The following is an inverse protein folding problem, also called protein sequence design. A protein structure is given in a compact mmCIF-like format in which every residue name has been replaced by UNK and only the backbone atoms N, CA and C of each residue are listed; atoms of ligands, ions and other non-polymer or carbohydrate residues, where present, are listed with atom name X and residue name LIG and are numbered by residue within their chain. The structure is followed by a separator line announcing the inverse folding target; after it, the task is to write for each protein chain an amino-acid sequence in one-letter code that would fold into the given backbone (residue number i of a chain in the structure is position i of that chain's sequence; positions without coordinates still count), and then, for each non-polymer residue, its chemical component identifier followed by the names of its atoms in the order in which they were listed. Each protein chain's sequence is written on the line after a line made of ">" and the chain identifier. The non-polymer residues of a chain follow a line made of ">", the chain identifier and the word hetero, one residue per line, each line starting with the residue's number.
data_IF_091967406424
#
_entry.id   IF_091967406424
#
_cell.length_a   1.000
_cell.length_b   1.000
_cell.length_c   1.000
_cell.angle_alpha   90.00
_cell.angle_beta   90.00
_cell.angle_gamma   90.00
#
_symmetry.space_group_name_H-M   'P 1'
#
loop_
_entity.id
_entity.type
_entity.pdbx_description
1 polymer ?
#
# COMPACT_ATOMS: atom_id res chain seq x y z
N UNK A 1 -3.27 2.48 -13.11
CA UNK A 1 -2.55 2.12 -12.30
C UNK A 1 -0.79 1.68 -13.33
N UNK A 2 -0.90 1.34 -14.66
CA UNK A 2 0.23 1.25 -15.52
C UNK A 2 0.89 2.54 -15.66
N UNK A 3 0.23 3.61 -15.77
CA UNK A 3 1.03 4.65 -16.14
C UNK A 3 2.02 5.41 -14.85
N UNK A 4 0.92 5.15 -13.85
CA UNK A 4 1.60 5.82 -12.50
C UNK A 4 2.94 4.81 -12.19
N UNK A 5 3.00 3.71 -12.20
CA UNK A 5 4.39 2.66 -12.46
C UNK A 5 5.29 3.04 -12.96
N UNK A 6 4.85 3.23 -14.15
CA UNK A 6 5.88 3.63 -15.67
C UNK A 6 6.74 4.88 -14.82
N UNK A 7 5.68 5.76 -14.97
CA UNK A 7 6.56 6.95 -14.44
C UNK A 7 7.35 6.72 -13.31
N UNK A 8 7.05 5.96 -12.12
CA UNK A 8 7.82 5.85 -11.45
C UNK A 8 9.53 5.03 -11.72
N UNK A 9 9.27 4.13 -12.67
CA UNK A 9 9.89 3.05 -12.89
C UNK A 9 11.21 4.10 -14.07
N UNK A 10 10.70 5.17 -15.06
CA UNK A 10 11.66 5.98 -15.63
C UNK A 10 11.98 7.11 -14.69
N UNK A 11 11.42 7.37 -13.53
CA UNK A 11 12.80 8.66 -12.47
C UNK A 11 13.16 7.69 -11.21
N UNK A 12 13.30 6.28 -11.41
CA UNK A 12 14.15 5.45 -10.36
C UNK A 12 15.55 5.88 -10.13
N UNK A 13 16.27 5.83 -11.37
CA UNK A 13 17.82 6.43 -11.97
C UNK A 13 17.69 7.80 -10.89
N UNK A 14 17.08 8.55 -11.07
CA UNK A 14 17.12 10.05 -10.50
C UNK A 14 17.04 10.39 -9.48
N UNK A 15 16.10 8.86 -8.40
CA UNK A 15 16.24 9.23 -7.09
C UNK A 15 16.85 8.08 -6.72
N UNK A 16 17.96 7.18 -6.88
CA UNK A 16 18.92 5.91 -6.58
C UNK A 16 20.01 6.69 -5.69
N UNK A 17 20.28 7.50 -5.43
CA UNK A 17 21.01 8.01 -4.57
C UNK A 17 20.54 8.90 -3.28
N UNK A 18 18.85 9.17 -3.23
CA UNK A 18 18.06 9.34 -2.57
C UNK A 18 17.73 8.77 -1.02
N UNK A 19 17.61 9.79 0.34
CA UNK A 19 17.58 8.83 1.25
C UNK A 19 16.45 8.13 1.38
N UNK A 20 15.99 6.80 1.76
CA UNK A 20 14.82 6.06 1.99
C UNK A 20 13.25 6.80 1.92
N UNK A 21 13.49 7.57 2.58
CA UNK A 21 11.79 7.86 2.88
C UNK A 21 12.02 9.60 1.96
N UNK A 22 12.78 10.11 1.22
CA UNK A 22 12.52 10.74 -0.04
C UNK A 22 12.04 9.95 -0.99
N UNK A 23 12.84 8.99 -1.26
CA UNK A 23 12.31 8.01 -2.63
C UNK A 23 10.62 7.83 -2.54
N UNK A 24 10.60 7.08 -1.38
CA UNK A 24 8.82 6.27 -0.59
C UNK A 24 8.04 7.78 -0.96
N UNK A 25 8.73 8.87 -0.51
CA UNK A 25 7.84 10.01 -0.67
C UNK A 25 7.29 10.87 -2.16
N UNK A 26 8.74 10.69 -3.32
CA UNK A 26 8.62 10.80 -4.75
C UNK A 26 7.98 10.02 -4.99
N UNK A 27 7.80 8.45 -4.93
CA UNK A 27 6.84 7.06 -5.37
C UNK A 27 5.98 8.03 -5.41
N UNK A 28 5.34 7.90 -4.11
CA UNK A 28 4.02 8.20 -3.76
C UNK A 28 3.47 9.35 -4.20
N UNK A 29 3.94 10.35 -4.24
CA UNK A 29 3.56 11.65 -5.33
C UNK A 29 3.25 11.46 -6.77
N UNK A 30 4.40 10.61 -7.34
CA UNK A 30 4.13 10.49 -8.61
C UNK A 30 2.87 9.38 -9.04
N UNK A 31 2.46 8.44 -8.15
CA UNK A 31 1.54 7.39 -8.39
C UNK A 31 0.55 8.26 -8.17
N UNK A 32 0.58 9.34 -7.09
CA UNK A 32 -0.97 10.23 -7.01
C UNK A 32 -1.16 10.93 -8.65
N UNK A 33 -0.34 11.57 -8.76
CA UNK A 33 -0.49 12.17 -10.07
C UNK A 33 -0.24 11.70 -11.27
N UNK A 34 0.35 10.66 -11.67
CA UNK A 34 -0.04 10.12 -13.23
C UNK A 34 -0.52 8.93 -12.99
N UNK A 35 -1.35 8.56 -12.02
CA UNK A 35 -2.31 7.22 -11.84
C UNK A 35 -3.75 7.72 -11.74
N UNK A 36 -4.56 7.43 -13.13
CA UNK A 36 -5.97 7.68 -13.06
C UNK A 36 -6.77 6.89 -12.24
N UNK A 37 -7.85 6.66 -11.80
CA UNK A 37 -8.49 6.44 -10.93
C UNK A 37 -8.16 6.17 -9.87
N UNK A 38 -9.24 5.24 -9.08
CA UNK A 38 -9.08 5.16 -7.23
C UNK A 38 -8.63 4.86 -6.55
N UNK A 39 -7.39 3.96 -7.38
CA UNK A 39 -6.61 3.45 -7.18
C UNK A 39 -5.13 4.25 -6.61
N UNK A 40 -4.98 4.75 -7.80
CA UNK A 40 -3.96 6.04 -7.51
C UNK A 40 -3.53 6.66 -6.14
N UNK A 41 -4.51 7.40 -5.38
CA UNK A 41 -4.20 7.67 -4.46
C UNK A 41 -4.17 7.05 -3.21
N UNK A 42 -4.71 6.30 -3.08
CA UNK A 42 -4.70 5.08 -2.15
C UNK A 42 -3.53 4.47 -2.38
N UNK A 43 -2.80 4.30 -3.00
CA UNK A 43 -1.61 3.30 -3.36
C UNK A 43 -0.56 4.74 -2.82
N UNK A 44 -0.53 5.86 -3.33
CA UNK A 44 0.00 7.03 -3.04
C UNK A 44 0.35 7.34 -1.91
N UNK A 45 -0.63 7.40 -0.92
CA UNK A 45 -0.97 8.00 0.39
C UNK A 45 -0.16 6.36 1.16
N UNK A 46 -0.20 5.41 0.99
CA UNK A 46 0.04 4.13 1.57
C UNK A 46 2.31 4.76 1.69
N UNK A 47 2.90 5.02 0.42
CA UNK A 47 4.17 5.44 0.06
C UNK A 47 4.16 6.48 0.68
N UNK A 48 3.64 7.57 0.65
CA UNK A 48 3.92 8.67 1.26
C UNK A 48 4.47 8.15 2.92
N UNK A 49 2.67 7.92 3.52
CA UNK A 49 3.10 7.73 4.93
C UNK A 49 4.42 6.62 5.43
N UNK A 50 4.81 5.55 4.50
CA UNK A 50 5.99 5.48 4.71
C UNK A 50 7.36 5.46 5.09
N UNK A 51 7.36 7.06 3.91
CA UNK A 51 8.22 8.03 3.88
C UNK A 51 8.17 8.52 4.82
N UNK A 52 7.26 9.09 5.95
CA UNK A 52 7.25 10.22 6.61
C UNK A 52 7.78 9.39 7.58
N UNK A 53 7.41 7.50 7.70
CA UNK A 53 7.44 6.83 8.90
C UNK A 53 9.08 6.27 8.93
N UNK A 54 9.86 6.60 7.94
CA UNK A 54 11.48 6.70 7.90
C UNK A 54 11.81 7.29 7.08
N UNK A 55 11.78 8.49 7.99
CA UNK A 55 12.26 9.80 7.73
C UNK A 55 13.71 9.96 8.28
N UNK A 56 13.63 9.01 9.62
CA UNK A 56 14.90 8.87 10.12
C UNK A 56 15.43 7.68 10.49
N UNK A 57 15.38 7.10 9.95
CA UNK A 57 15.82 5.34 9.34
C UNK A 57 16.20 4.95 7.98
N UNK A 58 17.87 4.55 8.14
CA UNK A 58 18.69 4.54 7.01
C UNK A 58 18.38 2.90 6.58
N UNK A 59 17.80 1.76 7.75
CA UNK A 59 17.63 0.78 7.05
C UNK A 59 16.42 0.72 8.16
N UNK A 60 15.45 -0.23 6.99
CA UNK A 60 14.46 -0.67 7.27
C UNK A 60 14.66 -2.08 8.17
N UNK A 61 14.49 -1.99 9.87
CA UNK A 61 14.47 -3.85 10.51
C UNK A 61 12.82 -4.03 10.57
N UNK A 62 12.72 -4.91 11.30
CA UNK A 62 11.68 -4.93 11.56
C UNK A 62 10.91 -4.72 12.13
N UNK A 63 11.26 -4.13 13.20
CA UNK A 63 10.31 -3.00 13.85
C UNK A 63 10.44 -1.74 13.26
N UNK A 64 10.81 -0.99 12.35
CA UNK A 64 10.84 0.07 11.39
C UNK A 64 9.72 -0.25 9.99
N UNK A 65 9.82 -1.63 9.87
CA UNK A 65 8.73 -1.49 8.81
C UNK A 65 7.24 -2.11 9.39
N UNK A 66 7.23 -2.84 10.31
CA UNK A 66 6.24 -2.83 11.50
C UNK A 66 5.18 -1.63 11.60
N UNK A 67 6.15 -0.77 12.74
CA UNK A 67 5.39 0.80 12.37
C UNK A 67 5.14 1.62 11.07
N UNK A 68 6.19 1.51 10.26
CA UNK A 68 5.85 1.93 8.82
C UNK A 68 4.26 1.46 8.19
N UNK A 69 4.38 0.30 8.06
CA UNK A 69 2.90 -0.79 7.55
C UNK A 69 1.79 -0.21 8.31
N UNK A 70 1.63 0.44 9.65
CA UNK A 70 0.69 0.41 10.37
C UNK A 70 0.43 1.85 9.72
N UNK A 71 1.58 3.00 9.65
CA UNK A 71 1.17 4.07 9.44
C UNK A 71 0.35 4.01 7.59
N UNK A 72 0.96 3.26 7.40
CA UNK A 72 0.28 3.27 5.70
C UNK A 72 -1.23 2.83 6.02
N UNK A 73 -1.43 1.49 6.48
CA UNK A 73 -2.50 0.77 6.43
C UNK A 73 -3.36 2.28 7.07
N UNK A 74 -3.44 2.60 8.06
CA UNK A 74 -4.03 3.88 8.49
C UNK A 74 -4.25 4.88 7.50
N UNK A 75 -3.24 5.91 6.77
CA UNK A 75 -3.47 6.33 5.90
C UNK A 75 -4.04 5.91 4.79
N UNK A 76 -4.08 4.61 3.83
CA UNK A 76 -4.94 3.88 3.29
C UNK A 76 -6.61 4.25 3.71
N UNK A 77 -6.79 3.69 5.04
CA UNK A 77 -8.34 3.79 5.87
C UNK A 77 -8.91 5.36 5.94
N UNK A 78 -8.41 5.90 6.12
CA UNK A 78 -8.24 7.67 6.59
C UNK A 78 -8.32 8.07 4.70
N UNK A 79 -7.75 7.52 3.85
CA UNK A 79 -8.00 8.11 2.21
C UNK A 79 -9.35 7.38 1.60
N UNK A 80 -9.23 6.09 1.88
CA UNK A 80 -10.19 5.76 1.33
C UNK A 80 -11.96 5.29 1.96
N UNK A 81 -11.87 5.99 3.29
CA UNK A 81 -12.80 5.98 4.29
C UNK A 81 -13.48 4.69 4.28
N UNK A 82 -12.21 3.20 4.29
CA UNK A 82 -12.62 1.99 4.51
C UNK A 82 -11.66 1.55 5.81
N UNK A 83 -12.75 0.60 5.91
CA UNK A 83 -12.83 -0.61 7.56
C UNK A 83 -11.83 -1.87 7.27
N UNK A 84 -11.58 -2.44 7.94
CA UNK A 84 -11.03 -3.93 7.38
C UNK A 84 -11.95 -4.49 8.01
N UNK A 85 -11.83 -5.79 6.53
CA UNK A 85 -13.33 -6.41 6.28
C UNK A 85 -14.33 -5.73 5.16
N UNK A 86 -13.99 -4.74 4.74
CA UNK A 86 -14.77 -3.73 3.64
C UNK A 86 -14.35 -4.88 2.36
N UNK A 87 -13.43 -5.40 1.89
CA UNK A 87 -13.38 -6.57 0.95
C UNK A 87 -12.23 -5.64 0.15
N UNK A 88 -11.33 -4.79 0.33
CA UNK A 88 -10.72 -3.83 -0.16
C UNK A 88 -9.17 -4.07 -0.04
N UNK A 89 -8.42 -2.86 -0.59
CA UNK A 89 -6.87 -3.12 -0.63
C UNK A 89 -6.38 -2.82 0.98
N UNK A 90 -7.10 -2.30 1.47
CA UNK A 90 -6.84 -2.39 3.29
C UNK A 90 -6.43 -3.46 3.77
N UNK A 91 -7.66 -4.71 3.35
CA UNK A 91 -7.60 -6.09 4.31
C UNK A 91 -6.13 -6.49 3.98
N UNK A 92 -5.70 -6.48 2.33
CA UNK A 92 -4.37 -7.12 2.30
C UNK A 92 -3.24 -6.94 2.64
N UNK A 93 -3.42 -5.22 2.88
CA UNK A 93 -2.00 -4.54 3.71
C UNK A 93 -2.30 -3.94 5.09
N UNK A 94 -3.60 -4.90 5.52
CA UNK A 94 -3.73 -5.12 7.50
C UNK A 94 -2.85 -6.55 7.69
N UNK A 95 -3.31 -7.42 7.00
CA UNK A 95 -2.51 -8.64 6.61
C UNK A 95 -1.17 -9.13 6.55
N UNK A 96 -0.68 -8.25 6.13
CA UNK A 96 0.75 -7.60 5.50
C UNK A 96 1.10 -7.27 6.80
N UNK A 97 0.58 -6.38 7.23
CA UNK A 97 0.89 -5.67 8.95
C UNK A 97 1.39 -6.77 10.00
N UNK A 98 0.56 -7.72 10.02
CA UNK A 98 0.04 -8.59 10.86
C UNK A 98 0.75 -9.93 11.03
N UNK A 99 1.11 -10.42 9.51
CA UNK A 99 2.32 -11.14 9.48
C UNK A 99 3.39 -11.00 9.73
N UNK A 100 3.72 -9.66 9.19
CA UNK A 100 5.72 -9.54 9.23
C UNK A 100 5.75 -9.48 11.38
N UNK A 101 5.84 -10.90 11.60
CA UNK A 101 6.66 -10.64 12.85
C UNK A 101 8.10 -10.17 13.25
N UNK A 102 8.66 -9.79 14.15
CA UNK A 102 10.09 -9.31 14.58
C UNK A 102 10.72 -9.87 14.20
N UNK A 103 10.46 -11.40 14.56
CA UNK A 103 11.57 -12.55 14.66
C UNK A 103 11.78 -12.93 13.22
N UNK A 104 11.05 -13.42 12.27
CA UNK A 104 11.79 -13.89 11.00
C UNK A 104 11.00 -13.66 9.66
N UNK A 105 11.84 -12.52 8.64
CA UNK A 105 10.45 -12.06 7.86
C UNK A 105 10.49 -13.15 6.61
N UNK A 106 9.68 -13.68 6.90
CA UNK A 106 9.87 -14.85 6.02
C UNK A 106 8.79 -14.42 4.36
N UNK A 107 9.45 -13.66 3.73
CA UNK A 107 8.83 -13.46 2.46
C UNK A 107 8.14 -14.11 1.72
N UNK A 108 8.35 -15.17 1.45
CA UNK A 108 7.63 -16.54 0.97
C UNK A 108 6.31 -16.61 1.75
N UNK A 109 6.29 -16.66 2.90
CA UNK A 109 4.79 -16.41 3.94
C UNK A 109 4.07 -15.47 3.74
N UNK A 110 4.88 -14.09 3.62
CA UNK A 110 3.60 -12.98 3.05
C UNK A 110 3.33 -13.47 1.79
N UNK A 111 4.48 -13.81 0.91
CA UNK A 111 3.58 -13.94 -0.34
C UNK A 111 2.35 -14.25 -0.51
N UNK A 112 2.24 -16.02 -0.14
CA UNK A 112 1.78 -16.95 0.00
C UNK A 112 -0.11 -16.24 0.73
N UNK A 113 0.38 -15.42 1.48
CA UNK A 113 -0.80 -15.22 2.61
C UNK A 113 -1.56 -13.77 2.29
N UNK A 114 -0.34 -13.05 0.93
CA UNK A 114 -1.59 -12.23 0.68
C UNK A 114 -2.31 -12.40 -0.89
N UNK A 115 -0.94 -13.40 -2.00
CA UNK A 115 -2.17 -14.19 -2.67
C UNK A 115 -3.50 -14.50 -2.05
N UNK A 116 -3.68 -15.54 -0.97
CA UNK A 116 -4.72 -16.40 -0.06
C UNK A 116 -5.72 -15.53 -0.08
N UNK A 117 -5.55 -14.23 0.50
CA UNK A 117 -6.38 -13.18 0.69
C UNK A 117 -6.41 -12.78 -0.30
N UNK A 118 -5.75 -12.43 -1.45
CA UNK A 118 -6.62 -11.95 -2.76
C UNK A 118 -7.35 -12.76 -2.92
N UNK A 119 -7.79 -13.98 -3.03
CA UNK A 119 -8.28 -14.80 -3.62
C UNK A 119 -10.16 -14.78 -2.53
N UNK A 120 -9.02 -14.94 -0.99
CA UNK A 120 -10.67 -15.06 -0.48
C UNK A 120 -11.28 -13.40 -0.46
N UNK A 121 -10.55 -12.22 -0.88
CA UNK A 121 -11.69 -10.62 -1.31
C UNK A 121 -12.62 -11.28 -2.24
N UNK A 122 -12.18 -11.99 -3.23
CA UNK A 122 -13.02 -11.95 -4.20
C UNK A 122 -14.87 -12.54 -3.63
N UNK A 123 -14.29 -13.51 -2.73
CA UNK A 123 -15.78 -13.71 -1.97
C UNK A 123 -16.71 -13.30 -1.33
N UNK A 124 -15.59 -11.69 -1.03
CA UNK A 124 -16.76 -10.89 0.16
C UNK A 124 -17.14 -10.21 -0.79
N UNK A 125 -18.70 -9.47 -0.24
CA UNK A 125 -19.46 -8.12 -0.79
C UNK A 125 -18.44 -7.03 -0.83
N UNK A 126 -18.14 -6.65 -1.29
CA UNK A 126 -17.24 -5.02 -1.78
C UNK A 126 -18.32 -3.68 -1.46
N UNK A 127 -18.13 -3.63 0.17
CA UNK A 127 -19.19 -2.57 0.42
C UNK A 127 -18.91 -0.99 0.33
N UNK A 128 -17.74 -1.19 -0.98
CA UNK A 128 -17.15 0.74 -0.75
C UNK A 128 -15.62 0.38 -2.25
N UNK A 129 -16.07 1.16 -3.15
CA UNK A 129 -15.05 1.24 -4.53
C UNK A 129 -15.92 1.03 -5.69
N UNK A 130 -15.12 1.03 -6.68
CA UNK A 130 -16.05 1.37 -8.33
C UNK A 130 -16.93 0.15 -8.06
N UNK A 131 -16.72 -1.35 -8.03
CA UNK A 131 -17.68 -2.08 -7.87
C UNK A 131 -18.54 -2.39 -6.90
N UNK A 132 -18.63 -1.51 -6.00
CA UNK A 132 -20.01 -1.32 -5.03
C UNK A 132 -20.81 -0.30 -6.09
N UNK A 133 -20.27 0.15 -6.29
CA UNK A 133 -21.31 1.52 -7.69
C UNK A 133 -21.91 0.85 -8.84
N UNK A 134 -21.25 -0.54 -8.91
CA UNK A 134 -21.97 -1.18 -10.18
C UNK A 134 -22.49 -2.20 -9.59
N UNK A 135 -22.82 -2.53 -8.43
CA UNK A 135 -23.89 -3.99 -7.95
C UNK A 135 -24.96 -2.79 -7.16
N UNK A 136 -25.08 -1.34 -7.29
CA UNK A 136 -26.10 -1.12 -6.69
C UNK A 136 -27.49 -0.51 -7.81
N UNK A 137 -26.58 -0.60 -8.92
CA UNK A 137 -26.98 0.05 -10.26
C UNK A 137 -27.45 -0.99 -11.62
N UNK A 138 -27.89 -2.43 -10.92
CA UNK A 138 -27.80 -3.35 -11.72
C UNK A 138 -29.62 -4.07 -10.91
#
# INVERSE_FOLDING_TARGET
>A
MWKGLRAVVENLDDWRDLPLSQLMQNVGSTLVSNTGGASGPLYGTAFMRLGTAWQDVDHVNGPAWMSGMAKAVEGIAQRGKTQAGDGTLLDVWSLVAAILDEKEPAWKKIEGAAKKRMTDTESTVVKKGAEHCSAINR
#
